data_IF_751887264675
#
_entry.id   IF_751887264675
#
_cell.length_a   1.000
_cell.length_b   1.000
_cell.length_c   1.000
_cell.angle_alpha   90.00
_cell.angle_beta   90.00
_cell.angle_gamma   90.00
#
_symmetry.space_group_name_H-M   'P 1'
#
loop_
_entity.id
_entity.type
_entity.pdbx_description
1 polymer ?
#
# COMPACT_ATOMS: atom_id res chain seq x y z
N UNK A 1 78.99 10.77 -11.91
CA UNK A 1 77.81 11.15 -10.77
C UNK A 1 76.28 10.79 -11.09
N UNK A 2 75.52 9.49 -11.02
CA UNK A 2 74.54 9.28 -10.84
C UNK A 2 73.70 9.87 -10.06
N UNK A 3 72.32 10.85 -10.07
CA UNK A 3 71.48 11.26 -8.80
C UNK A 3 70.63 10.55 -9.62
N UNK A 4 69.96 9.44 -8.38
CA UNK A 4 69.17 9.10 -8.20
C UNK A 4 67.94 9.85 -7.79
N UNK A 5 67.00 9.21 -8.57
CA UNK A 5 65.34 10.39 -8.58
C UNK A 5 64.20 8.99 -8.25
N UNK A 6 64.36 9.14 -7.00
CA UNK A 6 63.09 8.10 -5.75
C UNK A 6 62.10 8.96 -6.31
N UNK A 7 61.27 8.22 -7.35
CA UNK A 7 60.04 8.94 -7.77
C UNK A 7 58.96 8.06 -6.44
N UNK A 8 57.91 9.13 -5.13
CA UNK A 8 58.03 8.10 -4.40
C UNK A 8 56.03 8.62 -4.91
N UNK A 9 55.54 6.82 -5.19
CA UNK A 9 53.84 6.47 -6.30
C UNK A 9 53.39 6.81 -4.66
N UNK A 10 52.59 7.92 -4.26
CA UNK A 10 51.72 8.36 -3.66
C UNK A 10 50.41 7.08 -4.48
N UNK A 11 50.24 6.00 -3.68
CA UNK A 11 48.63 5.22 -3.55
C UNK A 11 47.82 5.97 -2.81
N UNK A 12 47.04 7.24 -3.40
CA UNK A 12 45.81 7.71 -3.04
C UNK A 12 44.98 6.39 -3.05
N UNK A 13 44.47 5.94 -1.90
CA UNK A 13 43.62 5.00 -1.33
C UNK A 13 42.48 5.85 -1.33
N UNK A 14 41.50 6.05 -2.64
CA UNK A 14 40.13 6.81 -2.78
C UNK A 14 39.01 5.67 -2.00
N UNK A 15 39.02 6.15 -0.40
CA UNK A 15 37.95 6.06 -0.25
C UNK A 15 36.53 6.24 -0.69
N UNK A 16 36.42 5.60 -1.50
CA UNK A 16 34.90 5.63 -2.12
C UNK A 16 33.73 5.74 -0.51
N UNK A 17 33.28 6.73 -0.55
CA UNK A 17 32.14 6.77 0.28
C UNK A 17 30.77 6.36 -0.56
N UNK A 18 30.86 4.98 0.05
CA UNK A 18 29.58 4.16 -0.42
C UNK A 18 28.28 5.04 0.65
N UNK A 19 28.06 5.77 -0.75
CA UNK A 19 26.02 6.76 -0.61
C UNK A 19 25.65 5.42 -0.61
N UNK A 20 25.29 5.32 1.09
CA UNK A 20 24.33 4.72 1.03
C UNK A 20 22.84 4.74 0.57
N UNK A 21 22.48 3.85 -0.55
CA UNK A 21 21.31 3.87 -1.64
C UNK A 21 20.13 4.36 -1.27
N UNK A 22 19.68 5.35 -1.35
CA UNK A 22 18.36 5.75 -1.26
C UNK A 22 16.96 5.02 -1.89
N UNK A 23 16.28 4.08 -0.61
CA UNK A 23 14.69 3.00 -0.91
C UNK A 23 13.77 3.72 -0.71
N UNK A 24 12.84 4.17 -1.35
CA UNK A 24 11.78 4.86 -1.53
C UNK A 24 10.62 3.66 -1.22
N UNK A 25 10.21 3.45 0.24
CA UNK A 25 9.16 2.47 0.38
C UNK A 25 7.69 3.01 0.24
N UNK A 26 6.95 2.79 -0.82
CA UNK A 26 5.30 2.99 -0.64
C UNK A 26 4.76 2.29 0.59
N UNK A 27 3.64 3.38 0.65
CA UNK A 27 2.89 3.01 1.86
C UNK A 27 1.00 3.39 1.37
N UNK A 28 0.54 2.15 0.70
CA UNK A 28 -0.94 2.32 0.43
C UNK A 28 -1.55 3.48 1.50
N UNK A 29 -2.45 4.60 1.04
CA UNK A 29 -3.22 4.92 1.50
C UNK A 29 -4.64 4.17 2.33
N UNK A 30 -4.49 3.67 3.20
CA UNK A 30 -5.66 2.78 3.58
C UNK A 30 -5.87 3.35 4.65
N UNK A 31 -5.30 4.85 5.62
CA UNK A 31 -5.33 5.74 6.49
C UNK A 31 -5.13 7.32 6.38
N UNK A 32 -5.31 8.19 7.29
CA UNK A 32 -4.66 9.47 6.84
C UNK A 32 -3.16 9.18 7.29
N UNK A 33 -2.57 10.19 6.32
CA UNK A 33 -1.40 10.30 6.15
C UNK A 33 -0.06 10.28 7.44
N UNK A 34 -0.71 11.02 8.27
CA UNK A 34 -0.36 11.30 9.85
C UNK A 34 -0.09 9.99 10.75
N UNK A 35 -1.16 9.52 10.77
CA UNK A 35 -1.21 8.28 11.21
C UNK A 35 -0.25 7.44 10.42
N UNK A 36 -0.52 6.96 8.98
CA UNK A 36 0.27 6.05 8.26
C UNK A 36 1.91 6.68 8.69
N UNK A 37 2.05 7.46 8.46
CA UNK A 37 3.75 7.93 9.18
C UNK A 37 4.24 7.71 10.33
N UNK A 38 3.27 7.71 11.57
CA UNK A 38 3.67 7.53 12.86
C UNK A 38 3.71 5.98 13.06
N UNK A 39 2.77 5.36 12.62
CA UNK A 39 2.39 3.24 12.24
C UNK A 39 3.68 2.94 11.91
N UNK A 40 4.25 3.38 10.57
CA UNK A 40 5.10 2.68 9.92
C UNK A 40 7.20 3.29 10.33
N UNK A 41 7.07 4.36 10.77
CA UNK A 41 8.25 5.29 11.27
C UNK A 41 9.35 3.87 12.13
N UNK A 42 8.26 3.51 12.83
CA UNK A 42 9.61 2.36 13.99
C UNK A 42 9.97 0.93 12.70
N UNK A 43 9.12 0.65 11.83
CA UNK A 43 9.80 -0.56 10.71
C UNK A 43 10.85 0.17 9.83
N UNK A 44 10.49 1.31 9.48
CA UNK A 44 11.56 1.91 8.28
C UNK A 44 12.53 2.25 9.26
N UNK A 45 12.94 2.52 10.07
CA UNK A 45 14.13 2.81 11.23
C UNK A 45 15.35 2.05 11.32
N UNK A 46 14.27 0.92 11.45
CA UNK A 46 14.56 -0.42 11.92
C UNK A 46 14.92 -1.59 10.23
N UNK A 47 14.42 -1.19 9.70
CA UNK A 47 14.85 -1.66 8.45
C UNK A 47 16.36 -0.66 7.81
N UNK A 48 16.26 0.66 7.68
CA UNK A 48 17.31 1.67 7.68
C UNK A 48 19.12 1.02 8.40
N UNK A 49 18.01 0.47 9.83
CA UNK A 49 19.48 0.28 10.77
C UNK A 49 19.60 -1.32 10.51
N UNK A 50 19.55 -2.24 10.03
CA UNK A 50 19.22 -3.61 9.62
C UNK A 50 20.36 -3.51 8.12
N UNK A 51 19.93 -2.92 7.40
CA UNK A 51 20.52 -3.11 6.12
C UNK A 51 21.32 -2.03 5.15
N UNK A 52 22.09 -0.44 6.44
CA UNK A 52 22.70 -0.01 6.42
C UNK A 52 21.96 1.07 4.76
N UNK A 53 20.60 1.31 4.51
CA UNK A 53 20.43 1.64 3.24
C UNK A 53 19.68 2.82 3.66
N UNK A 54 19.53 3.99 3.18
CA UNK A 54 18.37 4.73 3.78
C UNK A 54 16.86 4.96 2.96
N UNK A 55 16.21 4.38 4.04
CA UNK A 55 14.79 4.19 3.94
C UNK A 55 13.85 5.35 4.19
N UNK A 56 13.21 5.60 2.43
CA UNK A 56 12.04 7.06 2.93
C UNK A 56 10.94 6.12 2.62
N UNK A 57 10.12 6.78 3.35
CA UNK A 57 8.30 6.31 3.21
C UNK A 57 7.98 7.56 1.86
N UNK A 58 7.47 6.64 1.32
CA UNK A 58 5.98 7.30 -0.05
C UNK A 58 5.04 7.39 -0.08
N UNK A 59 4.28 8.09 -0.27
CA UNK A 59 2.96 8.24 0.80
C UNK A 59 2.47 8.52 -1.04
N UNK A 60 1.08 8.05 -1.10
CA UNK A 60 0.42 9.00 -1.98
C UNK A 60 -1.32 9.23 -1.75
N UNK A 61 -2.38 10.20 -2.43
CA UNK A 61 -3.84 10.46 -1.71
C UNK A 61 -4.36 9.18 -2.15
N UNK A 62 -4.09 8.45 -3.05
CA UNK A 62 -4.66 6.87 -3.22
C UNK A 62 -3.75 5.30 -4.16
N UNK A 63 -4.23 4.54 -3.46
CA UNK A 63 -3.49 3.04 -3.62
C UNK A 63 -2.70 3.25 -5.62
N UNK A 64 -3.55 3.68 -6.43
CA UNK A 64 -3.02 4.09 -7.96
C UNK A 64 -1.46 4.84 -7.91
N UNK A 65 -1.70 5.94 -6.56
CA UNK A 65 -0.33 6.44 -6.94
C UNK A 65 0.94 6.25 -6.34
N UNK A 66 0.96 4.81 -5.63
CA UNK A 66 1.72 3.93 -5.46
C UNK A 66 2.42 3.32 -6.33
N UNK A 67 1.06 2.33 -7.16
CA UNK A 67 1.39 1.51 -8.08
C UNK A 67 2.06 2.12 -9.07
N UNK A 68 1.86 3.78 -9.60
CA UNK A 68 2.19 4.64 -10.72
C UNK A 68 3.59 5.35 -9.94
N UNK A 69 4.01 5.52 -8.43
CA UNK A 69 5.03 5.49 -8.05
C UNK A 69 6.21 4.18 -8.51
N UNK A 70 5.90 3.40 -8.40
CA UNK A 70 6.53 1.59 -9.01
C UNK A 70 6.79 2.02 -10.50
N UNK A 71 5.48 1.94 -10.93
CA UNK A 71 6.03 2.15 -12.61
C UNK A 71 7.01 2.96 -12.99
N UNK A 72 7.03 4.20 -12.91
CA UNK A 72 7.67 5.09 -13.29
C UNK A 72 9.19 5.31 -12.04
N UNK A 73 9.73 4.29 -11.38
CA UNK A 73 11.31 4.09 -10.58
C UNK A 73 10.93 5.03 -9.38
N UNK A 74 9.71 6.08 -8.79
CA UNK A 74 10.09 6.63 -7.97
C UNK A 74 9.54 6.05 -6.44
N UNK A 75 8.68 4.94 -6.54
CA UNK A 75 8.99 3.02 -5.21
C UNK A 75 9.63 2.37 -5.86
N UNK A 76 10.59 1.97 -4.62
CA UNK A 76 11.37 0.52 -5.16
C UNK A 76 10.67 -0.39 -4.09
N UNK A 77 10.00 -0.11 -3.30
CA UNK A 77 9.60 -1.18 -2.67
C UNK A 77 8.13 -1.02 -1.83
N UNK A 78 7.11 -1.58 -1.88
CA UNK A 78 5.67 -1.06 -1.05
C UNK A 78 5.10 -1.99 -0.86
N UNK A 79 4.30 -1.44 0.62
CA UNK A 79 3.19 -2.48 0.90
C UNK A 79 1.90 -2.42 0.11
N UNK A 80 1.56 -3.30 0.09
CA UNK A 80 0.32 -3.05 -0.97
C UNK A 80 -0.58 -4.47 -0.28
N UNK A 81 -2.36 -4.33 -0.34
CA UNK A 81 -3.02 -5.27 -0.29
C UNK A 81 -3.07 -6.20 -1.72
N UNK A 82 -3.78 -7.09 -1.74
CA UNK A 82 -3.20 -8.23 -2.49
C UNK A 82 -4.01 -7.95 -4.03
N UNK A 83 -5.02 -6.81 -4.03
CA UNK A 83 -5.53 -6.41 -5.75
C UNK A 83 -4.66 -5.58 -6.03
N UNK A 84 -3.99 -4.37 -5.32
CA UNK A 84 -3.04 -3.31 -5.78
C UNK A 84 -1.73 -4.35 -5.98
N UNK A 85 -1.29 -5.64 -5.41
CA UNK A 85 0.07 -5.94 -5.57
C UNK A 85 -0.28 -6.73 -7.02
N UNK A 86 -1.22 -7.50 -7.07
CA UNK A 86 -1.50 -7.63 -8.85
C UNK A 86 -1.09 -6.31 -9.61
N UNK A 87 -1.98 -5.48 -9.64
CA UNK A 87 -2.03 -4.29 -10.59
C UNK A 87 -0.53 -4.03 -10.81
N UNK A 88 0.52 -3.73 -9.40
CA UNK A 88 1.60 -3.52 -9.41
C UNK A 88 2.64 -4.92 -10.48
N UNK A 89 2.27 -5.79 -10.42
CA UNK A 89 2.39 -7.50 -11.16
C UNK A 89 2.42 -6.55 -12.61
N UNK A 90 1.62 -6.18 -12.65
CA UNK A 90 0.60 -6.26 -14.60
C UNK A 90 1.02 -4.87 -15.37
N UNK A 91 1.43 -3.70 -14.18
CA UNK A 91 1.28 -2.25 -14.63
C UNK A 91 3.06 -2.08 -14.56
N UNK A 92 3.32 -2.17 -13.61
CA UNK A 92 4.32 -1.65 -12.62
C UNK A 92 6.02 -2.90 -12.96
N UNK A 93 5.82 -3.96 -13.18
CA UNK A 93 6.63 -5.28 -13.56
C UNK A 93 7.13 -5.02 -11.86
N UNK A 94 6.34 -5.05 -11.21
CA UNK A 94 6.92 -5.29 -9.38
C UNK A 94 7.03 -6.88 -9.09
N UNK A 95 7.55 -7.27 -8.16
CA UNK A 95 7.38 -8.59 -7.66
C UNK A 95 7.10 -8.92 -6.17
N UNK A 96 6.18 -9.92 -6.11
CA UNK A 96 5.84 -10.11 -4.51
C UNK A 96 6.98 -10.64 -4.30
N UNK A 97 7.68 -10.65 -2.75
CA UNK A 97 8.92 -11.13 -2.23
C UNK A 97 8.63 -11.29 -0.67
N UNK A 98 7.48 -11.04 -0.23
CA UNK A 98 7.16 -10.93 1.17
C UNK A 98 5.46 -10.95 1.30
N UNK A 99 5.54 -11.63 2.21
CA UNK A 99 3.55 -11.32 2.82
C UNK A 99 3.47 -11.21 4.57
N UNK A 100 2.77 -10.34 4.78
CA UNK A 100 2.36 -9.96 5.64
C UNK A 100 1.51 -11.43 6.64
N UNK A 101 1.76 -11.31 7.76
CA UNK A 101 1.42 -12.79 8.48
C UNK A 101 0.96 -12.05 9.92
N UNK A 102 -0.36 -12.46 10.34
CA UNK A 102 -0.67 -12.23 11.88
C UNK A 102 0.53 -12.80 12.71
N UNK A 103 -0.02 -11.88 14.13
CA UNK A 103 0.98 -12.28 15.11
C UNK A 103 0.71 -13.71 15.87
N UNK A 104 -0.74 -14.31 15.72
CA UNK A 104 -0.80 -15.82 15.81
C UNK A 104 -0.78 -17.14 14.50
N UNK A 105 0.08 -16.48 13.76
CA UNK A 105 0.54 -17.02 12.40
C UNK A 105 -0.58 -17.29 11.36
N UNK A 106 -1.67 -17.15 11.55
CA UNK A 106 -2.86 -16.71 10.38
C UNK A 106 -2.91 -15.75 9.07
N UNK A 107 -3.05 -15.99 8.17
CA UNK A 107 -2.93 -15.49 7.46
C UNK A 107 -3.90 -14.75 6.38
N UNK A 108 -4.19 -13.80 5.98
CA UNK A 108 -5.43 -13.11 5.10
C UNK A 108 -6.02 -12.21 6.27
N UNK A 109 -6.83 -11.82 6.24
CA UNK A 109 -8.24 -10.89 6.42
C UNK A 109 -9.73 -10.82 5.97
N UNK A 110 -10.73 -10.53 6.61
CA UNK A 110 -11.52 -10.24 6.47
C UNK A 110 -11.83 -8.88 5.57
N UNK A 111 -13.02 -9.04 5.01
CA UNK A 111 -13.86 -7.59 4.74
C UNK A 111 -15.21 -7.84 5.00
N UNK A 112 -15.48 -6.67 5.60
CA UNK A 112 -16.87 -6.40 6.19
C UNK A 112 -17.71 -5.09 5.78
N UNK A 113 -18.96 -5.39 5.69
CA UNK A 113 -20.00 -4.08 5.25
C UNK A 113 -20.20 -4.06 6.80
N UNK A 114 -20.13 -2.53 6.55
CA UNK A 114 -20.46 -2.04 8.21
C UNK A 114 -21.81 -0.63 7.91
N UNK A 115 -22.36 -0.99 9.37
CA UNK A 115 -23.46 0.15 9.37
C UNK A 115 -23.44 1.05 10.55
N UNK A 116 -23.51 2.33 11.07
CA UNK A 116 -23.71 3.16 12.17
C UNK A 116 -24.14 1.77 13.71
N UNK A 117 -24.01 2.13 14.37
CA UNK A 117 -24.36 1.06 15.64
C UNK A 117 -25.82 0.96 15.91
N UNK A 118 -26.09 2.33 15.56
CA UNK A 118 -27.50 2.41 16.28
C UNK A 118 -28.50 2.03 14.71
N UNK A 119 -28.21 1.49 13.39
CA UNK A 119 -28.73 0.92 12.48
C UNK A 119 -29.44 0.21 12.56
N UNK A 120 -30.93 0.10 12.30
CA UNK A 120 -31.88 -0.56 12.30
C UNK A 120 -31.65 -2.18 11.30
N UNK A 121 -30.67 -1.67 10.20
CA UNK A 121 -30.06 -3.31 9.45
C UNK A 121 -29.03 -3.91 10.43
N UNK A 122 -29.04 -5.18 10.09
CA UNK A 122 -29.12 -6.08 10.71
C UNK A 122 -28.06 -7.12 9.91
N UNK A 123 -28.66 -7.13 8.87
CA UNK A 123 -28.39 -8.54 7.58
C UNK A 123 -27.99 -7.47 6.13
N UNK A 124 -27.15 -8.58 5.29
CA UNK A 124 -26.55 -7.92 4.36
C UNK A 124 -28.66 -8.03 3.23
N UNK A 125 -28.77 -8.72 3.34
CA UNK A 125 -30.54 -8.82 2.63
C UNK A 125 -31.19 -7.55 3.41
N UNK A 126 -31.34 -7.24 4.35
CA UNK A 126 -31.64 -5.65 4.91
C UNK A 126 -30.69 -4.66 3.94
N UNK A 127 -30.00 -4.53 4.18
CA UNK A 127 -29.14 -3.10 3.43
C UNK A 127 -29.71 -3.32 2.10
N UNK A 128 -29.43 -4.62 1.23
CA UNK A 128 -30.05 -4.85 -0.78
C UNK A 128 -31.36 -4.66 -0.52
N UNK A 129 -32.58 -4.73 0.38
CA UNK A 129 -34.18 -4.41 0.48
C UNK A 129 -34.17 -2.94 0.89
N UNK A 130 -33.42 -2.23 1.47
CA UNK A 130 -33.19 -0.64 1.57
C UNK A 130 -32.50 0.11 0.87
N UNK A 131 -31.26 -0.35 -0.47
CA UNK A 131 -30.67 -0.17 -0.45
C UNK A 131 -31.05 1.65 -1.48
N UNK A 132 -31.95 1.89 -2.18
CA UNK A 132 -32.52 2.88 -2.78
C UNK A 132 -32.82 4.13 -1.79
N UNK A 133 -32.76 3.90 -0.16
CA UNK A 133 -32.54 4.89 0.55
C UNK A 133 -31.42 4.81 0.73
N UNK A 134 -29.97 4.28 0.61
CA UNK A 134 -28.93 4.42 1.47
C UNK A 134 -27.83 4.84 0.56
N UNK A 135 -26.90 5.48 1.38
CA UNK A 135 -25.78 5.68 0.84
C UNK A 135 -24.51 5.02 1.23
N UNK A 136 -24.06 4.39 -0.31
CA UNK A 136 -23.00 3.46 0.34
C UNK A 136 -21.58 4.35 -0.22
N UNK A 137 -20.97 3.95 0.82
CA UNK A 137 -19.36 4.16 0.90
C UNK A 137 -18.47 3.18 0.44
N UNK A 138 -18.05 2.92 -1.34
CA UNK A 138 -17.12 1.62 -1.10
C UNK A 138 -15.54 2.09 -0.81
N UNK A 139 -14.46 1.11 -1.01
CA UNK A 139 -13.29 1.86 -0.91
C UNK A 139 -12.25 1.93 -1.56
N UNK A 140 -11.00 2.33 -1.90
CA UNK A 140 -10.60 2.54 -3.26
C UNK A 140 -10.42 1.69 -4.38
N UNK A 141 -10.60 1.42 -5.32
CA UNK A 141 -10.70 0.76 -6.86
C UNK A 141 -9.62 -0.45 -6.86
N UNK A 142 -8.73 -0.17 -5.72
CA UNK A 142 -7.21 -0.98 -5.83
C UNK A 142 -7.15 -1.47 -4.70
N UNK A 143 -8.20 -1.56 -3.95
CA UNK A 143 -8.39 -2.11 -2.29
C UNK A 143 -9.01 -3.37 -2.91
N UNK A 144 -8.31 -4.37 -2.02
CA UNK A 144 -8.89 -5.96 -1.93
C UNK A 144 -10.38 -5.87 -1.12
N UNK A 145 -10.53 -5.32 -0.05
CA UNK A 145 -11.47 -5.65 1.04
C UNK A 145 -12.24 -4.63 0.75
N UNK A 146 -11.95 -3.07 0.38
CA UNK A 146 -13.00 -2.18 0.44
C UNK A 146 -13.46 -2.04 -1.08
N UNK A 147 -12.93 -3.09 -1.99
CA UNK A 147 -13.83 -2.99 -3.37
C UNK A 147 -13.83 -4.15 -3.72
N UNK A 148 -12.74 -4.82 -4.39
CA UNK A 148 -12.84 -6.07 -5.10
C UNK A 148 -13.72 -7.05 -4.11
N UNK A 149 -13.49 -7.51 -2.87
CA UNK A 149 -14.38 -8.72 -2.23
C UNK A 149 -15.50 -8.32 -1.86
N UNK A 150 -15.98 -7.30 -1.46
CA UNK A 150 -17.68 -6.74 -1.67
C UNK A 150 -18.23 -6.91 -2.90
N UNK A 151 -17.32 -5.90 -3.95
CA UNK A 151 -17.65 -5.97 -5.39
C UNK A 151 -17.92 -7.54 -6.13
N UNK A 152 -17.69 -8.55 -5.58
CA UNK A 152 -17.65 -9.95 -5.77
C UNK A 152 -18.87 -10.35 -5.06
N UNK A 153 -18.24 -10.98 -3.88
CA UNK A 153 -19.54 -11.34 -3.18
C UNK A 153 -20.32 -10.47 -2.47
N UNK A 154 -20.57 -9.47 -2.46
CA UNK A 154 -22.33 -8.59 -1.84
C UNK A 154 -22.96 -8.60 -3.65
N UNK A 155 -22.43 -7.70 -4.56
CA UNK A 155 -22.60 -7.04 -5.32
C UNK A 155 -22.59 -8.81 -6.75
N UNK A 156 -21.90 -8.71 -7.36
CA UNK A 156 -21.91 -9.71 -8.56
C UNK A 156 -22.50 -10.76 -8.19
N UNK A 157 -22.40 -11.59 -7.18
CA UNK A 157 -22.97 -13.00 -7.05
C UNK A 157 -24.44 -12.92 -6.41
N UNK A 158 -24.97 -11.15 -5.97
CA UNK A 158 -26.27 -11.14 -5.93
C UNK A 158 -26.78 -10.51 -7.07
N UNK A 159 -26.10 -10.71 -8.54
CA UNK A 159 -26.86 -9.75 -9.62
C UNK A 159 -27.12 -8.32 -9.54
N UNK A 160 -26.39 -7.34 -8.68
CA UNK A 160 -26.95 -6.27 -8.60
C UNK A 160 -25.39 -5.40 -8.52
N UNK A 161 -25.82 -3.88 -9.07
CA UNK A 161 -25.07 -2.74 -9.22
C UNK A 161 -25.21 -2.21 -8.22
N UNK A 162 -23.89 -1.91 -7.39
CA UNK A 162 -24.31 -1.00 -6.14
C UNK A 162 -24.86 0.88 -7.06
N UNK A 163 -23.70 1.12 -7.66
CA UNK A 163 -24.34 2.32 -8.47
C UNK A 163 -26.09 2.27 -9.21
N UNK A 164 -27.07 1.26 -9.25
CA UNK A 164 -28.27 1.13 -9.28
C UNK A 164 -28.95 1.22 -8.66
N UNK A 165 -28.59 0.39 -7.20
CA UNK A 165 -29.21 -0.05 -6.29
C UNK A 165 -29.57 0.85 -5.33
N UNK A 166 -28.42 1.57 -4.51
CA UNK A 166 -27.91 3.28 -3.77
C UNK A 166 -28.64 4.19 -4.15
N UNK A 167 -28.71 5.18 -3.82
CA UNK A 167 -29.00 6.62 -3.51
C UNK A 167 -27.79 7.48 -3.75
N UNK A 168 -26.53 6.68 -3.43
CA UNK A 168 -25.32 7.40 -3.90
C UNK A 168 -24.15 6.30 -3.61
N UNK A 169 -23.51 6.50 -3.94
CA UNK A 169 -22.05 5.66 -3.98
C UNK A 169 -21.17 6.14 -3.78
N UNK A 170 -19.71 6.47 -3.49
CA UNK A 170 -18.86 7.38 -3.20
C UNK A 170 -17.74 6.45 -3.08
N UNK A 171 -16.37 6.59 -3.64
CA UNK A 171 -15.22 5.89 -2.84
C UNK A 171 -14.67 6.69 -1.92
N UNK A 172 -14.23 6.19 -0.68
CA UNK A 172 -13.49 6.73 0.40
C UNK A 172 -12.26 5.81 1.08
N UNK A 173 -11.85 6.55 1.45
CA UNK A 173 -10.32 5.35 2.37
C UNK A 173 -10.87 4.59 3.58
N UNK A 174 -10.52 3.48 4.15
CA UNK A 174 -11.28 2.44 5.44
C UNK A 174 -11.28 3.48 6.37
N UNK A 175 -10.67 4.32 6.74
CA UNK A 175 -10.82 5.78 8.12
C UNK A 175 -11.92 6.75 7.53
N UNK A 176 -12.48 7.42 6.46
CA UNK A 176 -13.28 8.22 6.43
C UNK A 176 -15.17 7.83 6.14
#
# INVERSE_FOLDING_TARGET
>A
MFKQLCAAMALGLGLSAANAQDVNFGIISTEATQNLKADWQPLLDDMAKQTGLKIRAFFAPDYAGIIEGMRFNKVDVAWLGNKSAMEAVDRANGEVFAQMVNADGTQGYYSHLIVHKDSPLATLDDVLKNAAGLRFSNGDPNSTSGFLVPGYYVFAKNNVDPKKIFKNVVAANHES
#
